data_IF_154100033099
#
_entry.id   IF_154100033099
#
_cell.length_a   1.000
_cell.length_b   1.000
_cell.length_c   1.000
_cell.angle_alpha   90.00
_cell.angle_beta   90.00
_cell.angle_gamma   90.00
#
_symmetry.space_group_name_H-M   'P 1'
#
loop_
_entity.id
_entity.type
_entity.pdbx_description
1 polymer ?
#
# COMPACT_ATOMS: atom_id res chain seq x y z
N UNK A 1 -11.23 8.61 10.75
CA UNK A 1 -10.57 7.77 10.58
C UNK A 1 -10.10 7.95 9.14
N UNK A 2 -8.98 8.03 8.50
CA UNK A 2 -8.02 8.31 7.87
C UNK A 2 -8.36 7.06 6.34
N UNK A 3 -8.80 7.55 5.92
CA UNK A 3 -8.98 6.64 4.19
C UNK A 3 -7.86 5.73 4.45
N UNK A 4 -6.89 6.15 4.49
CA UNK A 4 -5.23 5.07 4.05
C UNK A 4 -5.03 4.49 5.12
N UNK A 5 -5.64 4.48 6.38
CA UNK A 5 -5.69 3.79 7.63
C UNK A 5 -6.66 1.97 7.17
N UNK A 6 -8.04 2.80 6.60
CA UNK A 6 -8.51 1.62 6.22
C UNK A 6 -8.28 0.88 5.08
N UNK A 7 -7.32 1.42 4.40
CA UNK A 7 -6.25 0.61 2.59
C UNK A 7 -5.44 -0.33 2.88
N UNK A 8 -4.81 0.19 4.09
CA UNK A 8 -3.23 0.04 4.75
C UNK A 8 -3.90 -1.58 5.81
N UNK A 9 -5.00 -1.58 6.43
CA UNK A 9 -5.23 -2.62 7.11
C UNK A 9 -6.71 -3.18 7.82
N UNK A 10 -6.92 -2.71 6.24
CA UNK A 10 -8.36 -3.26 5.86
C UNK A 10 -7.69 -4.95 5.60
N UNK A 11 -8.43 -5.88 5.33
CA UNK A 11 -8.22 -7.18 4.69
C UNK A 11 -9.84 -7.22 3.94
N UNK A 12 -10.03 -9.00 3.15
CA UNK A 12 -10.82 -9.01 2.57
C UNK A 12 -11.68 -8.75 1.29
N UNK A 13 -10.54 -7.30 0.83
CA UNK A 13 -11.01 -6.70 -0.50
C UNK A 13 -10.91 -7.89 -2.00
N UNK A 14 -9.69 -8.88 -1.58
CA UNK A 14 -9.40 -9.58 -2.39
C UNK A 14 -9.37 -8.92 -3.87
N UNK A 15 -8.30 -7.86 -3.83
CA UNK A 15 -7.69 -7.13 -4.63
C UNK A 15 -6.52 -7.38 -5.28
N UNK A 16 -6.24 -7.24 -6.53
CA UNK A 16 -4.73 -7.34 -6.80
C UNK A 16 -3.57 -6.17 -6.52
N UNK A 17 -2.37 -6.44 -6.46
CA UNK A 17 -1.14 -5.67 -5.78
C UNK A 17 -0.24 -5.78 -7.03
N UNK A 18 0.32 -5.04 -7.58
CA UNK A 18 1.59 -5.68 -8.87
C UNK A 18 2.09 -4.22 -9.28
N UNK A 19 3.17 -4.63 -10.38
CA UNK A 19 3.96 -3.45 -10.10
C UNK A 19 4.13 -3.85 -12.04
N UNK A 20 4.05 -2.20 -12.36
CA UNK A 20 4.59 -2.17 -14.41
C UNK A 20 5.59 -1.83 -14.38
N UNK A 21 6.41 -1.65 -15.35
CA UNK A 21 7.31 -0.57 -15.78
C UNK A 21 6.97 0.56 -16.35
N UNK A 22 7.55 1.61 -16.09
CA UNK A 22 7.58 2.42 -16.07
C UNK A 22 7.10 2.85 -17.80
N UNK A 23 7.65 2.39 -18.96
CA UNK A 23 7.18 2.33 -20.45
C UNK A 23 5.68 1.95 -20.32
N UNK A 24 4.63 0.99 -19.49
CA UNK A 24 3.51 1.06 -19.91
C UNK A 24 2.79 1.33 -18.54
N UNK A 25 3.27 2.77 -17.89
CA UNK A 25 2.44 3.65 -17.30
C UNK A 25 1.12 4.17 -17.79
N UNK A 26 0.95 4.53 -19.33
CA UNK A 26 -0.23 4.57 -19.96
C UNK A 26 -0.60 4.11 -20.07
N UNK A 27 -0.73 2.96 -20.46
CA UNK A 27 -1.32 1.65 -20.30
C UNK A 27 -2.45 1.11 -19.11
N UNK A 28 -1.07 0.96 -18.09
CA UNK A 28 -1.94 0.83 -17.15
C UNK A 28 -2.73 1.74 -16.17
N UNK A 29 -2.74 2.96 -16.38
CA UNK A 29 -3.83 3.78 -16.38
C UNK A 29 -5.07 4.21 -17.10
N UNK A 30 -5.03 3.19 -18.43
CA UNK A 30 -6.32 3.16 -19.06
C UNK A 30 -7.32 1.99 -18.60
N UNK A 31 -6.46 1.24 -17.88
CA UNK A 31 -7.26 -0.22 -17.69
C UNK A 31 -8.49 0.19 -16.49
N UNK A 32 -9.64 -0.15 -16.93
CA UNK A 32 -10.56 0.30 -15.76
C UNK A 32 -10.11 -0.63 -14.43
N UNK A 33 -10.54 -0.09 -13.69
CA UNK A 33 -10.31 -1.14 -11.84
C UNK A 33 -9.16 -0.70 -11.21
N UNK A 34 -7.99 -0.52 -12.51
CA UNK A 34 -6.29 -0.45 -11.83
C UNK A 34 -6.26 1.07 -11.37
N UNK A 35 -5.83 1.46 -10.58
CA UNK A 35 -5.00 2.86 -10.03
C UNK A 35 -3.36 2.38 -9.73
N UNK A 36 -2.78 3.62 -10.33
CA UNK A 36 -1.46 3.89 -10.00
C UNK A 36 -1.58 4.19 -8.17
N UNK A 37 -1.19 3.54 -7.60
CA UNK A 37 -0.88 4.05 -5.97
C UNK A 37 0.92 4.37 -5.49
N UNK A 38 1.65 4.32 -6.21
CA UNK A 38 2.53 4.54 -5.76
C UNK A 38 4.16 4.63 -7.08
N UNK A 39 5.15 3.99 -6.51
CA UNK A 39 6.22 3.25 -7.45
C UNK A 39 7.61 2.98 -6.46
N UNK A 40 7.99 2.05 -7.48
CA UNK A 40 8.98 1.24 -6.70
C UNK A 40 10.44 2.04 -7.09
N UNK A 41 10.79 1.87 -5.66
CA UNK A 41 12.67 2.91 -5.34
C UNK A 41 13.12 2.11 -5.49
N UNK A 42 14.76 2.04 -5.45
CA UNK A 42 16.15 1.72 -4.68
C UNK A 42 15.70 1.04 -3.84
N UNK A 43 15.69 -0.22 -2.70
CA UNK A 43 15.84 -1.24 -1.72
C UNK A 43 16.40 0.16 -0.07
N UNK A 44 17.41 1.01 -1.05
CA UNK A 44 17.76 1.66 0.81
C UNK A 44 16.75 2.71 0.93
N UNK A 45 16.08 3.14 0.06
CA UNK A 45 14.42 4.31 0.40
C UNK A 45 13.57 3.34 1.64
N UNK A 46 13.75 1.91 1.26
CA UNK A 46 12.75 1.40 2.19
C UNK A 46 10.96 1.28 2.04
N UNK A 47 10.02 1.03 2.51
CA UNK A 47 8.91 1.17 1.81
C UNK A 47 7.62 2.01 2.91
N UNK A 48 7.65 3.38 2.25
CA UNK A 48 7.34 4.44 3.01
C UNK A 48 5.58 4.84 2.35
N UNK A 49 4.78 5.24 2.93
CA UNK A 49 3.79 5.84 3.12
C UNK A 49 3.79 7.24 3.07
N UNK A 50 3.12 7.98 1.53
CA UNK A 50 4.10 9.48 1.96
C UNK A 50 2.43 10.18 1.96
N UNK A 51 2.07 11.10 2.45
CA UNK A 51 1.38 12.03 2.83
C UNK A 51 0.99 12.99 1.76
N UNK A 52 -0.35 13.45 1.93
CA UNK A 52 -0.26 14.56 0.38
C UNK A 52 -0.01 16.01 1.02
N UNK A 53 0.70 16.22 2.12
CA UNK A 53 1.57 17.10 2.66
C UNK A 53 3.12 16.93 2.29
N UNK A 54 3.27 15.83 2.00
CA UNK A 54 4.61 15.19 1.46
C UNK A 54 5.22 14.72 2.83
N UNK A 55 4.91 14.31 4.04
CA UNK A 55 5.72 13.51 4.74
C UNK A 55 5.85 12.58 4.50
N UNK A 56 6.64 11.16 5.01
CA UNK A 56 6.60 10.46 4.97
C UNK A 56 6.82 9.64 6.14
N UNK A 57 5.77 8.38 6.29
CA UNK A 57 6.09 7.38 7.28
C UNK A 57 6.34 5.90 6.93
N UNK A 58 7.00 5.69 8.00
CA UNK A 58 7.44 3.87 7.80
C UNK A 58 6.21 3.23 7.30
N UNK A 59 6.07 2.41 6.04
CA UNK A 59 4.44 1.36 6.10
C UNK A 59 4.47 0.51 6.67
N UNK A 60 3.98 0.65 7.68
CA UNK A 60 3.49 -0.32 9.02
C UNK A 60 2.21 -1.13 8.12
N UNK A 61 2.30 -2.46 7.80
CA UNK A 61 1.12 -3.20 8.05
C UNK A 61 0.64 -4.05 9.36
N UNK A 62 -0.08 -3.45 9.54
CA UNK A 62 -1.25 -4.08 11.55
C UNK A 62 -1.87 -5.18 10.73
N UNK A 63 -1.78 -5.48 9.84
CA UNK A 63 -2.91 -6.26 9.32
C UNK A 63 -3.68 -7.75 10.00
N UNK A 64 -4.68 -8.20 9.58
CA UNK A 64 -5.21 -9.15 10.89
C UNK A 64 -4.43 -10.54 10.73
N UNK A 65 -3.87 -10.71 12.14
CA UNK A 65 -2.92 -11.66 12.72
C UNK A 65 -3.78 -12.88 13.57
N UNK A 66 -4.46 -14.14 12.89
CA UNK A 66 -4.95 -14.73 14.08
C UNK A 66 -4.57 -15.82 14.72
N UNK A 67 -3.14 -15.41 14.67
CA UNK A 67 -2.43 -16.06 15.70
C UNK A 67 -1.56 -15.10 16.89
N UNK A 68 -1.88 -13.97 17.01
CA UNK A 68 -1.24 -12.86 17.40
C UNK A 68 -1.87 -13.47 18.75
N UNK A 69 -0.72 -13.18 19.80
CA UNK A 69 -1.26 -13.65 21.38
C UNK A 69 -1.88 -12.29 21.85
N UNK A 70 -3.30 -12.81 22.27
CA UNK A 70 -3.90 -11.59 22.73
C UNK A 70 -3.29 -11.61 24.34
N UNK A 71 -2.15 -11.90 25.29
CA UNK A 71 -2.28 -11.80 26.62
C UNK A 71 -0.61 -11.11 26.61
N UNK A 72 -0.57 -10.43 25.80
CA UNK A 72 0.32 -9.04 26.36
C UNK A 72 -0.14 -7.58 25.81
N UNK A 73 -0.99 -7.14 26.29
CA UNK A 73 -1.79 -6.01 27.33
C UNK A 73 -2.35 -5.99 28.19
#
# INVERSE_FOLDING_TARGET
MNLTTCALNGGEDYELLFTVPLADREKAIKLEGVRLIGHITKPEAGCMLVSRDGQEFELKAQGWNPLANKNLM
#
